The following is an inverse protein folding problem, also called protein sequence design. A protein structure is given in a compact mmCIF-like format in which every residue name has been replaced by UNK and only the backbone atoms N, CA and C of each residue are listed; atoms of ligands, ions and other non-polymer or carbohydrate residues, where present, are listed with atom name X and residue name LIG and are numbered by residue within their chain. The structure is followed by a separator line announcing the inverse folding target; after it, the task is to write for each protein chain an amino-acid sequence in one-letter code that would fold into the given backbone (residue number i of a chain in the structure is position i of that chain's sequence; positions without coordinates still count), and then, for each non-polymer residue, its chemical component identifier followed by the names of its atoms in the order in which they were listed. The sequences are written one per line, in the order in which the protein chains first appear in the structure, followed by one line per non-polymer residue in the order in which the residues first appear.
data_IF_021000790733
#
_entry.id   IF_021000790733
#
_cell.length_a   1.000
_cell.length_b   1.000
_cell.length_c   1.000
_cell.angle_alpha   90.00
_cell.angle_beta   90.00
_cell.angle_gamma   90.00
#
_symmetry.space_group_name_H-M   'P 1'
#
loop_
_entity.id
_entity.type
_entity.pdbx_description
1 polymer ?
#
# COMPACT_ATOMS: atom_id res chain seq x y z
N UNK A 1 25.06 -129.46 39.50
CA UNK A 1 23.73 -129.26 39.40
C UNK A 1 23.21 -127.67 39.28
N UNK A 2 24.28 -126.83 40.15
CA UNK A 2 24.06 -125.16 40.34
C UNK A 2 25.13 -124.57 39.04
N UNK A 3 26.10 -124.85 38.43
CA UNK A 3 26.87 -124.25 37.28
C UNK A 3 25.77 -124.12 36.16
N UNK A 4 25.26 -124.97 35.36
CA UNK A 4 24.34 -125.35 34.03
C UNK A 4 23.41 -123.94 34.16
N UNK A 5 22.44 -123.92 35.31
CA UNK A 5 21.38 -123.41 35.59
C UNK A 5 21.94 -121.86 35.28
N UNK A 6 23.14 -121.08 35.49
CA UNK A 6 24.03 -119.79 35.84
C UNK A 6 24.50 -119.26 34.24
N UNK A 7 24.55 -120.27 33.64
CA UNK A 7 25.33 -120.09 32.14
C UNK A 7 23.85 -119.74 31.34
N UNK A 8 22.99 -120.60 31.27
CA UNK A 8 21.29 -120.48 30.86
C UNK A 8 20.50 -118.90 31.10
N UNK A 9 21.10 -118.87 32.56
CA UNK A 9 20.45 -117.50 32.96
C UNK A 9 21.10 -115.82 32.29
N UNK A 10 22.33 -116.23 31.80
CA UNK A 10 23.29 -115.27 31.54
C UNK A 10 23.02 -115.30 29.96
N UNK A 11 22.76 -115.93 29.07
CA UNK A 11 22.92 -116.19 27.62
C UNK A 11 21.17 -115.57 27.54
N UNK A 12 20.37 -115.79 28.77
CA UNK A 12 18.78 -115.21 28.17
C UNK A 12 18.79 -113.55 28.74
N UNK A 13 19.29 -113.07 29.82
CA UNK A 13 19.97 -111.63 30.41
C UNK A 13 20.67 -111.34 29.01
N UNK A 14 21.46 -111.50 28.38
CA UNK A 14 22.28 -110.80 27.32
C UNK A 14 21.54 -111.07 25.80
N UNK A 15 20.36 -111.90 25.77
CA UNK A 15 19.63 -111.94 24.52
C UNK A 15 18.75 -110.41 24.70
N UNK A 16 17.88 -110.53 26.30
CA UNK A 16 16.79 -109.48 26.68
C UNK A 16 17.65 -108.18 26.49
N UNK A 17 18.67 -107.94 26.67
CA UNK A 17 19.40 -106.44 27.10
C UNK A 17 20.02 -106.04 24.99
N UNK A 18 20.28 -107.02 24.61
CA UNK A 18 20.29 -106.48 22.86
C UNK A 18 19.39 -106.75 22.02
N UNK A 19 17.92 -107.14 23.03
CA UNK A 19 16.58 -106.87 22.13
C UNK A 19 16.14 -104.94 22.97
N UNK A 20 16.51 -104.98 23.87
CA UNK A 20 16.30 -103.66 24.80
C UNK A 20 16.99 -102.56 23.89
N UNK A 21 18.13 -102.66 23.53
CA UNK A 21 18.97 -101.77 22.71
C UNK A 21 18.41 -101.72 21.75
N UNK A 22 17.87 -102.70 20.97
CA UNK A 22 17.36 -102.33 19.18
C UNK A 22 15.97 -101.59 19.46
N UNK A 23 15.12 -102.22 20.55
CA UNK A 23 13.83 -101.50 21.01
C UNK A 23 13.99 -100.22 21.02
N UNK A 24 15.30 -99.80 21.58
CA UNK A 24 15.93 -98.53 22.37
C UNK A 24 15.88 -97.46 21.03
N UNK A 25 17.12 -98.08 20.04
CA UNK A 25 17.27 -97.48 19.05
C UNK A 25 16.09 -97.25 17.66
N UNK A 26 14.83 -98.75 17.53
CA UNK A 26 13.81 -98.04 16.69
C UNK A 26 13.08 -96.67 17.29
N UNK A 27 12.70 -96.82 18.94
CA UNK A 27 12.42 -94.90 19.11
C UNK A 27 12.63 -93.87 18.81
N UNK A 28 14.26 -94.18 19.06
CA UNK A 28 15.11 -92.99 18.71
C UNK A 28 14.86 -92.83 17.63
N UNK A 29 14.98 -93.90 15.97
CA UNK A 29 15.12 -93.68 14.76
C UNK A 29 13.37 -93.01 14.28
N UNK A 30 12.35 -93.34 15.19
CA UNK A 30 10.90 -92.77 14.84
C UNK A 30 11.08 -91.87 15.26
N UNK A 31 11.73 -91.27 16.73
CA UNK A 31 11.62 -89.61 16.84
C UNK A 31 12.57 -88.54 16.04
N UNK A 32 13.56 -89.13 15.90
CA UNK A 32 14.12 -88.55 14.18
C UNK A 32 13.45 -88.68 13.14
N UNK A 33 12.41 -89.38 12.56
CA UNK A 33 11.32 -89.77 11.30
C UNK A 33 10.64 -88.68 11.98
N UNK A 34 10.07 -88.19 13.06
CA UNK A 34 8.76 -86.98 13.19
C UNK A 34 9.32 -85.90 13.43
N UNK A 35 10.86 -85.98 13.79
CA UNK A 35 11.67 -84.08 14.14
C UNK A 35 11.92 -84.00 12.39
N UNK A 36 11.95 -84.90 11.21
CA UNK A 36 12.66 -84.61 9.95
C UNK A 36 11.16 -84.20 9.77
N UNK A 37 10.35 -85.04 9.76
CA UNK A 37 9.04 -84.48 9.21
C UNK A 37 8.25 -83.11 9.49
N UNK A 38 8.50 -82.55 11.10
CA UNK A 38 8.37 -81.31 11.57
C UNK A 38 8.98 -80.27 10.72
N UNK A 39 10.30 -80.57 10.85
CA UNK A 39 11.63 -79.54 9.66
C UNK A 39 10.93 -79.90 8.59
N UNK A 40 10.47 -80.53 7.71
CA UNK A 40 10.33 -79.95 6.65
C UNK A 40 8.74 -79.75 6.33
N UNK A 41 7.88 -79.86 7.42
CA UNK A 41 6.50 -78.97 7.58
C UNK A 41 7.07 -77.42 7.34
N UNK A 42 7.86 -77.42 8.54
CA UNK A 42 8.12 -75.80 9.05
C UNK A 42 8.54 -75.09 8.07
N UNK A 43 9.76 -76.08 6.91
CA UNK A 43 10.11 -75.86 5.84
C UNK A 43 9.45 -75.01 4.28
N UNK A 44 8.37 -75.85 4.26
CA UNK A 44 6.73 -75.56 3.06
C UNK A 44 6.38 -74.32 3.56
N UNK A 45 5.94 -74.30 5.35
CA UNK A 45 5.52 -72.98 5.60
C UNK A 45 6.65 -71.74 5.43
N UNK A 46 7.90 -71.71 5.86
CA UNK A 46 8.50 -70.89 5.11
C UNK A 46 8.58 -70.11 3.70
N UNK A 47 8.28 -71.44 2.91
CA UNK A 47 8.34 -71.60 1.55
C UNK A 47 6.91 -70.39 0.93
N UNK A 48 5.99 -70.73 1.63
CA UNK A 48 4.72 -70.42 1.69
C UNK A 48 4.83 -69.09 1.52
N UNK A 49 5.01 -68.23 2.53
CA UNK A 49 5.55 -67.21 3.44
C UNK A 49 6.46 -66.45 2.65
N UNK A 50 7.59 -66.89 2.06
CA UNK A 50 8.03 -66.16 1.10
C UNK A 50 8.15 -65.78 -0.33
N UNK A 51 6.93 -66.69 -1.02
CA UNK A 51 5.81 -66.90 -2.17
C UNK A 51 5.16 -65.38 -2.00
N UNK A 52 4.82 -65.41 -1.00
CA UNK A 52 3.39 -64.06 -0.43
C UNK A 52 4.32 -62.85 -0.30
N UNK A 53 5.31 -63.04 0.27
CA UNK A 53 6.34 -61.98 0.60
C UNK A 53 6.77 -61.10 -0.88
N UNK A 54 7.06 -62.18 -1.83
CA UNK A 54 7.73 -61.88 -3.19
C UNK A 54 6.56 -61.11 -3.65
N UNK A 55 5.54 -62.02 -3.89
CA UNK A 55 3.78 -61.15 -4.46
C UNK A 55 3.77 -59.59 -4.36
N UNK A 56 3.74 -59.37 -2.31
CA UNK A 56 3.45 -58.52 -2.19
C UNK A 56 4.58 -57.12 -2.49
N UNK A 57 5.66 -57.55 -2.58
CA UNK A 57 6.88 -56.87 -2.93
C UNK A 57 6.39 -56.37 -4.38
N UNK A 58 6.16 -57.03 -5.41
CA UNK A 58 5.93 -57.20 -6.86
C UNK A 58 5.09 -56.18 -6.94
N UNK A 59 3.75 -55.98 -6.17
CA UNK A 59 3.07 -55.10 -5.95
C UNK A 59 3.38 -53.59 -5.24
N UNK A 60 4.05 -53.33 -4.76
CA UNK A 60 4.65 -52.40 -3.70
C UNK A 60 5.20 -51.51 -4.27
N UNK A 61 6.07 -52.74 -6.06
CA UNK A 61 7.29 -52.04 -7.00
C UNK A 61 6.29 -51.27 -8.22
N UNK A 62 5.35 -51.98 -8.30
CA UNK A 62 4.18 -51.24 -9.14
C UNK A 62 3.79 -50.33 -8.33
N UNK A 63 2.87 -50.18 -7.03
CA UNK A 63 2.92 -48.73 -6.43
C UNK A 63 3.83 -47.76 -7.05
N UNK A 64 5.09 -47.89 -6.27
CA UNK A 64 6.04 -46.99 -6.66
C UNK A 64 6.14 -46.66 -8.43
N UNK A 65 6.03 -47.41 -8.93
CA UNK A 65 6.60 -46.92 -10.53
C UNK A 65 5.03 -45.29 -11.13
N UNK A 66 4.57 -45.94 -10.41
CA UNK A 66 3.15 -45.48 -10.62
C UNK A 66 2.89 -43.99 -9.67
N UNK A 67 3.64 -43.94 -8.64
CA UNK A 67 3.89 -42.87 -7.81
C UNK A 67 4.81 -41.95 -8.48
N UNK A 68 5.63 -42.69 -9.04
CA UNK A 68 7.15 -41.97 -9.68
C UNK A 68 6.31 -41.14 -10.92
N UNK A 69 5.78 -41.96 -11.65
CA UNK A 69 5.23 -41.16 -12.70
C UNK A 69 4.20 -40.17 -12.05
N UNK A 70 3.43 -40.13 -11.13
CA UNK A 70 2.51 -39.12 -11.10
C UNK A 70 3.40 -38.07 -10.25
N UNK A 71 4.66 -38.24 -9.42
CA UNK A 71 5.47 -36.95 -9.00
C UNK A 71 6.10 -36.61 -9.87
N UNK A 72 6.32 -37.12 -11.27
CA UNK A 72 7.04 -36.55 -12.96
C UNK A 72 6.05 -35.25 -13.61
N UNK A 73 4.94 -35.92 -13.60
CA UNK A 73 3.76 -35.43 -13.87
C UNK A 73 3.09 -33.48 -13.10
N UNK A 74 3.22 -33.90 -11.75
CA UNK A 74 2.94 -33.02 -11.11
C UNK A 74 4.29 -31.93 -10.81
N UNK A 75 5.30 -33.04 -11.06
CA UNK A 75 6.57 -31.56 -11.34
C UNK A 75 6.71 -30.45 -12.52
N UNK A 76 6.24 -31.41 -13.51
CA UNK A 76 5.96 -30.72 -15.20
C UNK A 76 4.92 -29.42 -14.69
N UNK A 77 3.78 -29.74 -14.28
CA UNK A 77 2.76 -29.09 -13.95
C UNK A 77 3.00 -27.79 -13.10
N UNK A 78 3.72 -27.82 -12.15
CA UNK A 78 4.28 -27.08 -11.55
C UNK A 78 5.45 -25.95 -12.01
N UNK A 79 5.76 -26.47 -12.71
CA UNK A 79 6.70 -25.55 -13.81
C UNK A 79 6.01 -25.23 -14.64
N UNK A 80 5.33 -24.75 -15.61
CA UNK A 80 4.37 -24.63 -16.10
C UNK A 80 3.86 -23.30 -15.29
N UNK A 81 2.89 -23.52 -14.28
CA UNK A 81 2.43 -22.61 -13.67
C UNK A 81 3.19 -21.79 -13.28
N UNK A 82 4.65 -22.08 -13.06
CA UNK A 82 5.70 -20.93 -12.15
C UNK A 82 6.04 -20.28 -13.55
N UNK A 83 6.27 -20.64 -15.02
CA UNK A 83 6.70 -19.77 -15.90
C UNK A 83 5.58 -19.07 -16.26
N UNK A 84 3.88 -19.39 -15.96
CA UNK A 84 3.02 -18.55 -16.15
C UNK A 84 2.92 -17.24 -15.19
N UNK A 85 3.22 -17.51 -13.78
CA UNK A 85 3.48 -16.31 -12.81
C UNK A 85 4.72 -15.49 -13.37
N UNK A 86 5.86 -16.17 -13.36
CA UNK A 86 6.49 -14.96 -13.83
C UNK A 86 6.20 -14.65 -14.98
N UNK A 87 5.76 -14.51 -16.14
CA UNK A 87 5.75 -13.91 -17.10
C UNK A 87 4.26 -12.73 -16.90
N UNK A 88 3.13 -13.27 -15.81
CA UNK A 88 2.53 -12.15 -15.43
C UNK A 88 3.24 -11.34 -14.48
N UNK A 89 4.42 -11.93 -13.68
CA UNK A 89 5.02 -10.85 -12.79
C UNK A 89 6.33 -9.79 -13.71
N UNK A 90 5.83 -10.36 -14.69
CA UNK A 90 7.30 -9.30 -15.61
C UNK A 90 5.89 -8.42 -16.30
N UNK A 91 4.84 -8.47 -16.82
CA UNK A 91 3.82 -7.67 -17.18
C UNK A 91 3.78 -6.66 -16.35
N UNK A 92 3.47 -7.14 -14.89
CA UNK A 92 3.17 -6.02 -14.26
C UNK A 92 4.17 -5.16 -13.82
N UNK A 93 5.30 -5.64 -14.02
CA UNK A 93 6.59 -4.76 -13.78
C UNK A 93 6.54 -3.64 -14.66
N UNK A 94 6.28 -4.09 -15.81
CA UNK A 94 6.27 -3.29 -17.12
C UNK A 94 4.95 -2.16 -16.91
N UNK A 95 4.42 -2.65 -16.84
CA UNK A 95 2.48 -1.99 -16.28
C UNK A 95 3.33 -0.73 -15.74
N UNK A 96 3.60 -1.57 -13.93
CA UNK A 96 3.72 -0.12 -12.90
C UNK A 96 4.71 0.87 -13.31
N UNK A 97 5.90 0.06 -13.95
CA UNK A 97 7.02 1.13 -14.87
C UNK A 97 6.09 2.16 -15.93
N UNK A 98 5.62 1.79 -16.67
CA UNK A 98 4.40 2.89 -17.64
C UNK A 98 3.89 3.59 -16.90
N UNK A 99 2.98 2.93 -15.41
CA UNK A 99 1.71 3.79 -15.24
C UNK A 99 2.84 5.26 -14.46
N UNK A 100 4.29 4.67 -13.89
CA UNK A 100 4.95 5.86 -12.75
C UNK A 100 5.27 6.41 -13.38
N UNK A 101 5.78 6.44 -15.03
CA UNK A 101 6.55 7.00 -16.48
C UNK A 101 5.28 8.39 -16.57
N UNK A 102 4.01 7.70 -16.55
CA UNK A 102 2.89 8.49 -16.92
C UNK A 102 2.62 9.66 -15.67
N UNK A 103 2.36 9.32 -14.34
CA UNK A 103 2.36 10.00 -13.03
C UNK A 103 3.85 11.23 -13.41
N UNK A 104 4.79 10.60 -13.24
CA UNK A 104 5.69 11.82 -13.28
C UNK A 104 5.81 12.55 -14.92
N UNK A 105 5.18 12.35 -16.01
CA UNK A 105 4.89 13.12 -16.69
C UNK A 105 3.77 14.08 -16.87
N UNK A 106 2.60 13.46 -16.19
CA UNK A 106 1.19 14.38 -15.81
C UNK A 106 1.83 15.09 -14.34
N UNK A 107 2.79 14.85 -13.92
CA UNK A 107 3.56 16.06 -12.52
C UNK A 107 4.20 17.15 -13.22
N UNK A 108 5.26 16.32 -14.37
CA UNK A 108 5.41 17.88 -15.25
C UNK A 108 4.81 18.39 -15.80
N UNK A 109 3.82 18.48 -16.16
CA UNK A 109 2.67 19.17 -17.13
C UNK A 109 2.28 20.00 -16.11
N UNK A 110 1.99 19.89 -14.89
CA UNK A 110 1.10 20.15 -13.80
C UNK A 110 2.06 21.18 -13.81
N UNK A 111 3.35 21.13 -13.18
CA UNK A 111 4.26 21.91 -12.93
C UNK A 111 4.88 22.77 -13.75
N UNK A 112 4.74 22.59 -15.31
CA UNK A 112 4.14 23.31 -16.24
C UNK A 112 3.30 24.64 -16.19
N UNK A 113 2.40 23.96 -16.20
CA UNK A 113 1.16 24.95 -16.38
C UNK A 113 0.99 26.01 -14.85
N UNK A 114 1.11 25.27 -13.41
CA UNK A 114 1.76 26.23 -12.46
C UNK A 114 2.98 26.55 -12.49
N UNK A 115 3.39 25.98 -12.47
CA UNK A 115 5.33 26.78 -12.29
C UNK A 115 5.29 28.51 -12.40
N UNK A 116 4.63 29.10 -13.13
CA UNK A 116 4.78 30.48 -13.23
C UNK A 116 3.79 31.10 -11.67
N UNK A 117 2.99 30.12 -11.07
CA UNK A 117 2.28 30.88 -10.19
C UNK A 117 2.93 30.36 -9.30
N UNK A 118 3.64 29.25 -8.57
CA UNK A 118 4.86 28.61 -7.86
C UNK A 118 5.84 29.72 -7.78
N UNK A 119 6.37 30.01 -8.99
CA UNK A 119 7.52 30.74 -9.16
C UNK A 119 8.03 31.70 -9.14
N UNK A 120 6.74 32.91 -8.71
CA UNK A 120 6.73 34.58 -8.73
C UNK A 120 7.11 34.99 -7.48
N UNK A 121 8.02 34.53 -6.90
CA UNK A 121 8.74 34.59 -5.91
C UNK A 121 10.06 34.48 -5.43
N UNK A 122 11.01 35.94 -6.12
CA UNK A 122 11.59 36.54 -5.78
C UNK A 122 11.41 38.24 -5.81
N UNK A 123 11.22 39.04 -4.94
CA UNK A 123 11.15 40.69 -5.36
C UNK A 123 12.80 41.01 -5.47
N UNK A 124 13.87 40.45 -5.77
CA UNK A 124 15.24 40.98 -5.59
C UNK A 124 15.72 40.69 -7.31
N UNK A 125 15.34 39.85 -8.22
CA UNK A 125 15.56 39.76 -9.85
C UNK A 125 14.64 40.42 -10.59
N UNK A 126 14.52 41.90 -10.68
CA UNK A 126 14.23 42.19 -11.63
C UNK A 126 15.24 43.15 -12.09
N UNK A 127 15.65 42.11 -13.34
CA UNK A 127 16.39 42.49 -14.51
C UNK A 127 15.17 43.72 -15.79
N UNK A 128 15.52 44.60 -16.62
CA UNK A 128 14.33 45.20 -16.97
C UNK A 128 14.27 44.30 -18.34
N UNK A 129 13.04 44.69 -19.42
CA UNK A 129 12.74 43.47 -20.20
C UNK A 129 13.29 44.53 -21.28
N UNK A 130 14.76 43.91 -21.99
CA UNK A 130 15.21 44.32 -23.38
C UNK A 130 16.51 43.09 -23.58
N UNK A 131 15.91 42.05 -24.34
CA UNK A 131 16.44 42.06 -25.45
C UNK A 131 16.35 40.14 -26.18
N UNK A 132 15.25 40.82 -27.62
CA UNK A 132 14.38 39.30 -27.76
C UNK A 132 16.11 38.39 -28.06
N UNK A 133 16.03 37.51 -27.48
CA UNK A 133 16.31 35.88 -28.79
C UNK A 133 16.14 34.86 -28.03
N UNK A 134 15.53 33.43 -28.63
CA UNK A 134 15.39 31.92 -28.34
C UNK A 134 16.65 31.37 -27.40
N UNK A 135 16.21 30.44 -26.60
CA UNK A 135 16.65 29.11 -26.20
C UNK A 135 16.07 28.23 -25.85
N UNK A 136 15.51 27.18 -26.36
CA UNK A 136 14.69 26.01 -25.38
C UNK A 136 16.07 25.08 -24.57
N UNK A 137 15.41 24.27 -23.64
CA UNK A 137 16.31 23.78 -22.88
C UNK A 137 16.90 24.17 -21.67
N UNK A 138 16.49 24.69 -20.46
CA UNK A 138 17.07 24.83 -19.22
C UNK A 138 16.03 23.87 -18.39
N UNK A 139 17.03 22.85 -17.38
CA UNK A 139 16.71 21.77 -16.80
C UNK A 139 16.23 23.50 -15.44
N UNK A 140 14.83 23.22 -14.94
CA UNK A 140 14.26 23.59 -14.04
C UNK A 140 15.18 23.34 -12.52
N UNK A 141 16.27 24.31 -12.05
CA UNK A 141 16.99 24.00 -10.67
C UNK A 141 16.21 24.96 -10.04
N UNK A 142 15.68 23.90 -8.98
CA UNK A 142 15.06 24.36 -7.64
C UNK A 142 15.90 24.97 -6.90
N UNK A 143 16.53 25.87 -6.60
CA UNK A 143 17.32 26.51 -5.36
C UNK A 143 16.71 25.98 -4.24
N UNK A 144 17.59 25.15 -3.43
CA UNK A 144 16.65 25.10 -1.77
C UNK A 144 16.51 26.17 -0.90
N UNK A 145 15.58 26.91 -0.86
CA UNK A 145 15.57 27.88 -0.11
C UNK A 145 15.27 27.50 1.75
N UNK A 146 16.08 28.17 2.19
CA UNK A 146 16.56 27.98 3.86
C UNK A 146 15.90 28.39 4.68
N UNK A 147 15.13 28.63 5.41
CA UNK A 147 13.39 28.79 6.15
C UNK A 147 13.60 29.88 6.69
N UNK A 148 14.51 30.71 6.84
CA UNK A 148 15.03 31.99 7.88
C UNK A 148 14.37 33.35 7.23
N UNK A 149 13.04 33.86 7.24
CA UNK A 149 12.81 35.23 6.85
C UNK A 149 11.23 35.22 7.12
N UNK A 150 10.89 35.03 8.15
CA UNK A 150 9.55 35.18 8.42
C UNK A 150 9.56 35.68 10.24
N UNK A 151 10.26 36.41 10.76
CA UNK A 151 10.03 37.61 11.87
C UNK A 151 9.08 38.57 11.04
N UNK A 152 7.79 38.43 11.26
CA UNK A 152 6.90 39.68 11.37
C UNK A 152 6.74 40.26 12.97
N UNK A 153 7.53 41.05 13.29
CA UNK A 153 7.68 42.14 14.27
C UNK A 153 5.77 42.39 14.70
N UNK A 154 5.25 41.85 15.56
CA UNK A 154 4.09 42.57 15.97
C UNK A 154 4.00 43.66 17.47
N UNK A 155 3.58 45.04 16.78
CA UNK A 155 3.53 45.84 17.86
C UNK A 155 2.32 45.53 19.14
N UNK A 156 2.54 45.07 19.96
CA UNK A 156 1.73 44.85 20.99
C UNK A 156 0.38 46.02 21.40
N UNK A 157 -0.67 45.54 21.78
CA UNK A 157 -1.67 46.43 22.56
C UNK A 157 -2.72 47.16 22.40
N UNK A 158 -3.77 47.11 22.07
CA UNK A 158 -5.21 47.86 21.98
C UNK A 158 -5.67 47.28 23.55
N UNK A 159 -5.21 48.87 24.46
CA UNK A 159 -6.35 48.95 24.81
C UNK A 159 -7.67 49.62 24.98
N UNK A 160 -8.38 48.31 25.40
CA UNK A 160 -9.39 48.66 25.85
C UNK A 160 -9.92 49.63 26.12
N UNK A 161 -11.12 50.91 25.69
CA UNK A 161 -12.25 51.37 26.46
C UNK A 161 -13.85 50.84 25.78
N UNK A 162 -14.31 51.04 26.37
CA UNK A 162 -15.85 50.81 25.88
C UNK A 162 -16.71 51.94 26.24
N UNK A 163 -18.18 52.30 25.87
CA UNK A 163 -19.14 53.03 26.46
C UNK A 163 -19.36 54.15 25.56
N UNK A 164 -20.37 55.04 24.89
CA UNK A 164 -21.88 55.16 25.27
C UNK A 164 -22.31 55.59 24.38
N UNK A 165 -23.26 54.94 23.70
CA UNK A 165 -24.85 55.49 23.55
C UNK A 165 -25.55 57.18 22.65
N UNK A 166 -25.97 56.49 21.85
CA UNK A 166 -27.11 57.63 21.06
C UNK A 166 -27.75 58.79 20.58
N UNK A 167 -28.73 59.27 19.92
CA UNK A 167 -29.68 58.43 19.18
C UNK A 167 -30.05 59.45 17.39
N UNK A 168 -31.08 59.20 17.01
CA UNK A 168 -31.68 59.73 15.94
C UNK A 168 -31.35 59.57 14.69
N UNK A 169 -32.47 59.44 13.68
CA UNK A 169 -34.45 59.14 13.63
C UNK A 169 -34.57 59.32 11.84
N UNK A 170 -35.75 58.24 11.47
CA UNK A 170 -36.63 58.95 10.40
C UNK A 170 -36.02 58.66 9.24
N UNK A 171 -36.56 57.90 7.71
CA UNK A 171 -37.85 57.39 7.73
C UNK A 171 -38.08 56.91 6.14
N UNK A 172 -38.88 55.97 5.82
CA UNK A 172 -39.23 55.97 4.52
C UNK A 172 -38.83 54.74 3.86
N UNK A 173 -39.31 53.66 3.65
CA UNK A 173 -40.02 53.06 2.16
C UNK A 173 -39.69 52.77 0.43
N UNK A 174 -39.84 51.66 0.46
CA UNK A 174 -40.19 50.58 -0.80
C UNK A 174 -40.53 51.55 -2.08
N UNK A 175 -39.80 51.33 -3.17
CA UNK A 175 -40.65 50.59 -4.53
C UNK A 175 -40.04 51.07 -5.79
N UNK A 176 -40.09 49.82 -6.69
CA UNK A 176 -40.44 49.66 -8.05
C UNK A 176 -38.67 49.86 -8.86
N UNK A 177 -38.78 48.64 -9.57
CA UNK A 177 -38.35 48.78 -11.06
C UNK A 177 -38.00 50.28 -11.87
N UNK A 178 -35.96 50.22 -12.64
CA UNK A 178 -35.88 50.81 -13.31
C UNK A 178 -34.99 50.26 -14.21
N UNK A 179 -35.65 49.55 -15.01
CA UNK A 179 -34.90 49.06 -16.19
C UNK A 179 -34.02 50.55 -16.89
N UNK A 180 -32.51 50.39 -17.04
CA UNK A 180 -32.03 51.27 -17.42
C UNK A 180 -30.97 50.61 -18.14
N UNK A 181 -31.09 50.29 -19.92
CA UNK A 181 -29.92 50.44 -20.19
C UNK A 181 -28.78 50.91 -20.86
N UNK A 182 -27.53 50.87 -20.03
CA UNK A 182 -26.34 52.02 -20.25
C UNK A 182 -25.75 51.13 -20.82
N UNK A 183 -25.13 51.47 -22.35
CA UNK A 183 -24.13 51.11 -23.11
C UNK A 183 -22.76 51.19 -22.96
N UNK A 184 -22.13 50.21 -22.41
CA UNK A 184 -20.49 50.91 -22.66
C UNK A 184 -19.81 52.02 -23.15
N UNK A 185 -19.28 52.63 -22.53
CA UNK A 185 -17.68 53.02 -22.86
C UNK A 185 -17.63 54.35 -21.50
N UNK A 186 -16.21 54.51 -20.95
CA UNK A 186 -16.09 55.11 -19.97
C UNK A 186 -14.99 54.46 -19.44
N UNK A 187 -13.57 54.54 -19.81
CA UNK A 187 -12.76 54.64 -18.88
C UNK A 187 -12.47 55.11 -17.50
N UNK A 188 -12.52 54.84 -16.54
CA UNK A 188 -12.94 54.86 -15.18
C UNK A 188 -11.76 53.89 -14.50
N UNK A 189 -10.36 55.18 -14.33
CA UNK A 189 -9.50 54.25 -13.99
C UNK A 189 -9.78 54.13 -12.06
N UNK A 190 -10.54 53.24 -11.31
CA UNK A 190 -10.92 52.95 -10.05
C UNK A 190 -9.51 52.96 -9.87
N UNK A 191 -8.98 53.38 -8.81
CA UNK A 191 -8.26 53.60 -8.16
C UNK A 191 -8.65 52.97 -7.15
N UNK A 192 -8.13 50.93 -7.30
CA UNK A 192 -8.11 50.16 -6.18
C UNK A 192 -7.63 50.32 -5.53
N UNK A 193 -7.44 50.48 -4.02
CA UNK A 193 -6.88 50.45 -2.90
C UNK A 193 -6.04 49.73 -3.24
N UNK A 194 -4.67 49.70 -2.75
CA UNK A 194 -3.36 48.61 -2.50
C UNK A 194 -3.95 47.37 -1.93
N UNK A 195 -4.62 47.71 -0.66
CA UNK A 195 -4.56 46.47 0.25
C UNK A 195 -5.92 45.54 -0.30
N UNK A 196 -6.46 46.20 -1.23
CA UNK A 196 -7.76 45.28 -1.69
C UNK A 196 -7.13 44.11 -3.07
N UNK A 197 -6.25 44.78 -3.77
CA UNK A 197 -5.78 44.05 -4.52
C UNK A 197 -4.78 42.91 -4.32
N UNK A 198 -4.39 42.83 -2.68
CA UNK A 198 -3.26 41.79 -2.24
C UNK A 198 -4.33 40.77 -1.72
N UNK A 199 -5.24 41.03 -0.87
CA UNK A 199 -6.17 40.19 -0.62
C UNK A 199 -6.45 38.88 -2.00
N UNK A 200 -7.36 39.52 -2.78
CA UNK A 200 -7.88 39.18 -4.22
C UNK A 200 -6.45 38.63 -4.92
N UNK A 201 -5.06 38.62 -4.92
CA UNK A 201 -4.68 38.25 -5.15
C UNK A 201 -3.70 36.67 -3.97
N UNK A 202 -4.28 37.11 -3.18
CA UNK A 202 -3.58 35.90 -1.89
C UNK A 202 -4.69 34.55 -1.86
N UNK A 203 -5.70 35.50 -2.51
CA UNK A 203 -7.20 34.53 -2.26
C UNK A 203 -6.93 33.72 -3.74
N UNK A 204 -6.36 34.57 -4.85
CA UNK A 204 -6.76 33.63 -6.29
C UNK A 204 -5.13 32.34 -6.09
N UNK A 205 -4.17 32.98 -5.27
CA UNK A 205 -2.65 31.98 -5.41
C UNK A 205 -3.46 30.98 -4.62
N UNK A 206 -4.15 30.55 -3.41
CA UNK A 206 -4.77 29.50 -2.93
C UNK A 206 -5.19 28.86 -3.23
N UNK A 207 -6.39 29.60 -4.26
CA UNK A 207 -7.21 28.35 -4.85
C UNK A 207 -6.29 28.17 -6.56
N UNK A 208 -5.45 28.72 -6.48
CA UNK A 208 -4.69 27.41 -7.49
C UNK A 208 -4.04 26.68 -6.78
N UNK A 209 -3.67 26.92 -6.00
CA UNK A 209 -2.36 25.71 -4.67
C UNK A 209 -4.21 24.83 -4.27
N UNK A 210 -5.08 25.30 -3.96
CA UNK A 210 -6.22 24.14 -4.16
C UNK A 210 -6.47 23.23 -5.70
N UNK A 211 -6.67 23.44 -6.68
CA UNK A 211 -6.78 23.18 -7.85
C UNK A 211 -5.41 22.43 -8.15
N UNK A 212 -4.54 23.02 -8.36
CA UNK A 212 -3.59 22.32 -7.83
C UNK A 212 -3.28 20.63 -7.44
N UNK A 213 -3.91 20.86 -5.50
CA UNK A 213 -3.94 19.68 -5.32
C UNK A 213 -4.55 18.70 -5.41
N UNK A 214 -5.98 19.07 -5.79
CA UNK A 214 -6.84 18.74 -6.64
C UNK A 214 -6.22 17.62 -7.77
N UNK A 215 -5.56 18.30 -8.38
CA UNK A 215 -4.81 17.47 -9.90
C UNK A 215 -4.31 16.80 -9.25
N UNK A 216 -3.37 17.06 -8.48
CA UNK A 216 -2.18 15.92 -7.68
C UNK A 216 -2.40 14.75 -7.07
N UNK A 217 -3.87 15.10 -6.40
CA UNK A 217 -4.40 13.98 -5.83
C UNK A 217 -4.89 12.11 -7.15
N UNK A 218 -5.60 13.31 -8.05
CA UNK A 218 -6.13 12.77 -8.72
C UNK A 218 -4.89 11.73 -9.55
N UNK A 219 -3.99 12.37 -9.99
CA UNK A 219 -2.94 11.78 -10.57
C UNK A 219 -2.23 10.70 -9.55
N UNK A 220 -2.09 10.67 -8.03
CA UNK A 220 -1.62 9.78 -7.78
C UNK A 220 -2.82 8.64 -7.06
N UNK A 221 -4.19 9.07 -7.37
CA UNK A 221 -4.86 8.06 -7.29
C UNK A 221 -5.38 7.92 -5.58
N UNK A 222 -5.36 9.44 -5.14
CA UNK A 222 -5.18 9.65 -3.10
C UNK A 222 -6.28 10.41 -3.03
N UNK A 223 -7.66 10.03 -2.41
CA UNK A 223 -8.78 10.51 -1.83
C UNK A 223 -8.36 11.65 -1.28
N UNK A 224 -8.70 12.96 -1.44
CA UNK A 224 -8.76 14.27 -0.57
C UNK A 224 -9.58 14.35 0.56
N UNK A 225 -9.39 14.10 1.79
CA UNK A 225 -10.34 13.65 3.06
C UNK A 225 -11.41 15.38 3.09
N UNK A 226 -11.37 16.68 2.75
CA UNK A 226 -11.55 17.77 2.72
C UNK A 226 -11.92 18.08 1.30
N UNK A 227 -12.94 17.73 0.38
CA UNK A 227 -12.84 18.30 -0.78
C UNK A 227 -12.99 19.33 -1.24
N UNK A 228 -12.07 20.12 -2.47
CA UNK A 228 -12.04 21.45 -2.75
C UNK A 228 -13.11 21.61 -3.57
N UNK A 229 -14.13 23.13 -3.36
CA UNK A 229 -14.92 23.37 -4.42
C UNK A 229 -14.50 24.51 -5.23
N UNK A 230 -14.25 24.87 -6.57
CA UNK A 230 -13.89 25.78 -7.36
C UNK A 230 -14.99 26.09 -7.77
N UNK A 231 -16.07 25.95 -8.01
CA UNK A 231 -17.37 26.52 -9.15
C UNK A 231 -17.22 27.66 -9.36
N UNK A 232 -17.25 28.38 -8.33
CA UNK A 232 -17.08 29.85 -8.62
C UNK A 232 -15.49 30.34 -8.97
N UNK A 233 -14.63 29.70 -9.41
CA UNK A 233 -13.57 30.02 -9.93
C UNK A 233 -12.68 30.20 -8.75
N UNK A 234 -11.02 30.12 -9.00
CA UNK A 234 -10.15 30.13 -8.24
C UNK A 234 -9.82 31.23 -7.15
N UNK A 235 -10.27 32.00 -6.73
CA UNK A 235 -9.94 33.18 -5.89
C UNK A 235 -11.27 33.24 -4.84
N UNK A 236 -12.22 32.22 -5.05
CA UNK A 236 -13.28 31.74 -4.44
C UNK A 236 -13.39 30.81 -4.20
N UNK A 237 -12.50 30.06 -4.34
CA UNK A 237 -12.11 27.96 -3.73
C UNK A 237 -12.80 28.46 -2.31
N UNK A 238 -13.42 27.25 -2.11
CA UNK A 238 -13.51 26.59 -0.58
C UNK A 238 -13.16 25.27 -0.41
N UNK A 239 -13.45 25.25 1.10
CA UNK A 239 -12.80 23.49 1.53
C UNK A 239 -14.22 23.17 2.39
N UNK A 240 -14.51 21.85 1.86
CA UNK A 240 -15.97 21.34 2.72
C UNK A 240 -14.95 20.45 3.81
N UNK A 241 -16.00 20.70 5.61
CA UNK A 241 -15.05 19.13 6.07
C UNK A 241 -16.84 18.86 6.64
N UNK A 242 -17.04 17.88 6.63
CA UNK A 242 -18.03 17.04 7.17
C UNK A 242 -17.84 16.74 8.59
N UNK A 243 -16.53 16.91 8.68
CA UNK A 243 -16.77 16.56 10.33
C UNK A 243 -17.06 17.22 10.84
N UNK A 244 -16.76 18.40 10.81
CA UNK A 244 -17.54 20.15 11.15
C UNK A 244 -18.96 19.98 11.39
N UNK A 245 -19.88 19.54 10.70
CA UNK A 245 -20.85 19.24 10.29
C UNK A 245 -22.10 19.20 11.89
N UNK A 246 -21.50 18.02 12.62
CA UNK A 246 -22.00 18.15 13.68
C UNK A 246 -21.93 19.38 15.11
N UNK A 247 -21.00 20.29 14.54
CA UNK A 247 -20.45 21.43 15.48
C UNK A 247 -20.71 22.53 14.55
N UNK A 248 -21.41 22.95 14.01
CA UNK A 248 -21.89 24.32 13.53
C UNK A 248 -23.02 24.17 12.47
N UNK A 249 -24.36 25.34 13.32
CA UNK A 249 -25.50 25.29 12.76
C UNK A 249 -25.43 26.30 10.96
N UNK A 250 -24.85 25.07 10.34
CA UNK A 250 -24.45 25.90 9.10
C UNK A 250 -23.58 24.86 7.98
N UNK A 251 -23.17 25.31 6.67
CA UNK A 251 -22.87 24.98 5.17
C UNK A 251 -21.12 24.41 5.65
N UNK A 252 -20.78 23.29 5.46
CA UNK A 252 -19.61 22.78 5.96
C UNK A 252 -18.91 23.30 4.93
N UNK A 253 -18.86 24.38 4.21
CA UNK A 253 -18.23 24.92 3.38
C UNK A 253 -17.23 26.05 3.76
N UNK A 254 -15.99 26.22 3.82
CA UNK A 254 -14.98 27.37 4.64
C UNK A 254 -14.22 27.98 3.37
N UNK A 255 -14.29 29.12 3.48
CA UNK A 255 -13.64 30.18 2.42
C UNK A 255 -12.08 30.13 2.24
N UNK A 256 -11.62 30.04 1.05
CA UNK A 256 -10.10 29.62 0.84
C UNK A 256 -9.59 31.39 1.06
N UNK A 257 -10.79 32.60 1.07
CA UNK A 257 -10.53 33.51 0.77
C UNK A 257 -10.63 34.66 1.84
N UNK A 258 -10.53 35.72 2.23
CA UNK A 258 -11.18 36.65 3.53
C UNK A 258 -12.24 37.42 2.07
N UNK A 259 -13.46 37.31 2.93
CA UNK A 259 -14.62 38.07 2.41
C UNK A 259 -14.69 39.52 3.14
N UNK A 260 -15.12 40.67 2.71
CA UNK A 260 -14.92 41.80 3.54
C UNK A 260 -15.81 41.78 4.13
N UNK A 261 -16.83 40.68 5.28
CA UNK A 261 -17.55 40.48 6.11
C UNK A 261 -17.10 39.45 7.37
N UNK A 262 -15.39 39.35 6.96
CA UNK A 262 -14.90 38.70 8.07
C UNK A 262 -15.43 37.75 8.84
N UNK A 263 -15.27 36.36 8.55
CA UNK A 263 -14.96 35.40 9.62
C UNK A 263 -13.29 34.70 9.32
N UNK A 264 -12.28 35.33 9.46
CA UNK A 264 -10.94 35.13 9.98
C UNK A 264 -10.27 33.74 10.75
N UNK A 265 -11.37 32.98 11.71
CA UNK A 265 -11.42 32.03 11.98
C UNK A 265 -11.59 30.78 10.53
N UNK A 266 -12.84 30.85 10.02
CA UNK A 266 -13.58 30.08 9.21
C UNK A 266 -11.86 30.37 8.35
N UNK A 267 -11.63 31.12 8.03
CA UNK A 267 -10.59 31.41 6.82
C UNK A 267 -9.38 30.29 7.38
N UNK A 268 -9.00 30.94 8.63
CA UNK A 268 -7.95 29.97 8.92
C UNK A 268 -8.45 28.58 9.11
N UNK A 269 -9.68 28.19 9.41
CA UNK A 269 -9.76 26.47 9.49
C UNK A 269 -9.73 26.17 7.97
N UNK A 270 -9.95 26.36 7.23
CA UNK A 270 -9.73 26.18 5.74
C UNK A 270 -8.52 26.16 5.33
N UNK A 271 -7.47 26.77 5.44
CA UNK A 271 -6.13 26.90 5.52
C UNK A 271 -5.30 25.38 5.97
N UNK A 272 -6.20 25.44 7.38
CA UNK A 272 -5.46 24.43 8.27
C UNK A 272 -6.06 22.93 7.39
N UNK A 273 -7.33 22.73 6.75
CA UNK A 273 -7.83 21.90 6.43
C UNK A 273 -6.43 21.06 4.99
N UNK A 274 -6.49 22.38 4.38
CA UNK A 274 -5.81 22.33 3.08
C UNK A 274 -4.28 21.77 3.35
N UNK A 275 -4.22 22.00 4.52
CA UNK A 275 -2.51 21.88 5.22
C UNK A 275 -2.38 20.57 5.50
N UNK A 276 -3.51 19.95 6.50
CA UNK A 276 -3.40 18.61 6.57
C UNK A 276 -3.90 17.57 5.95
N UNK A 277 -4.69 17.88 4.53
CA UNK A 277 -5.01 16.90 2.96
C UNK A 277 -3.19 16.76 2.46
N UNK A 278 -2.22 18.20 2.26
CA UNK A 278 -1.29 17.90 1.75
C UNK A 278 -0.61 17.45 2.88
N UNK A 279 -0.21 17.49 4.23
CA UNK A 279 0.05 16.18 4.35
C UNK A 279 -0.05 15.35 4.64
N UNK A 280 -1.23 14.64 5.03
CA UNK A 280 -1.68 13.20 4.25
C UNK A 280 -0.87 12.61 2.85
N UNK A 281 -1.28 13.38 1.93
CA UNK A 281 -1.08 13.30 1.19
C UNK A 281 0.97 13.07 0.89
N UNK A 282 1.97 13.78 1.75
CA UNK A 282 2.60 13.66 1.54
C UNK A 282 3.40 12.73 2.73
N UNK A 283 2.51 12.19 3.28
CA UNK A 283 2.92 11.04 4.61
C UNK A 283 2.30 9.94 3.35
N UNK A 284 1.72 9.65 2.42
CA UNK A 284 1.12 8.37 1.59
C UNK A 284 2.79 8.71 0.72
N UNK A 285 3.45 9.14 -0.07
CA UNK A 285 4.73 9.35 -0.48
C UNK A 285 5.96 9.46 0.44
N UNK A 286 5.54 8.59 1.88
CA UNK A 286 7.02 9.11 2.35
C UNK A 286 7.66 10.04 3.60
N UNK A 287 7.22 11.37 2.89
CA UNK A 287 7.60 12.39 3.54
C UNK A 287 6.84 13.34 4.84
N UNK A 288 8.15 13.72 5.53
CA UNK A 288 7.15 14.27 6.60
C UNK A 288 6.96 15.57 6.71
N UNK A 289 6.71 16.41 7.70
CA UNK A 289 5.50 17.02 7.16
C UNK A 289 5.91 18.14 8.66
N UNK A 290 7.29 18.97 8.30
CA UNK A 290 7.50 19.30 10.05
C UNK A 290 6.97 20.66 10.04
N UNK A 291 6.55 21.38 9.21
CA UNK A 291 5.62 22.70 9.66
C UNK A 291 4.28 22.59 8.51
N UNK A 292 3.32 22.21 9.38
CA UNK A 292 2.19 22.40 8.92
C UNK A 292 1.25 23.63 8.15
N UNK A 293 1.92 25.09 8.68
CA UNK A 293 1.53 26.16 7.95
C UNK A 293 2.18 26.60 6.99
N UNK A 294 2.78 26.29 6.28
CA UNK A 294 3.52 26.69 5.00
C UNK A 294 3.15 25.47 3.54
N UNK A 295 1.91 25.59 3.59
CA UNK A 295 0.88 25.03 2.63
C UNK A 295 1.98 25.66 0.89
N UNK A 296 2.38 26.16 0.36
CA UNK A 296 3.35 26.36 -0.61
C UNK A 296 4.81 25.85 -0.63
N UNK A 297 4.96 25.71 0.49
CA UNK A 297 6.50 25.00 0.35
C UNK A 297 6.40 23.53 0.94
N UNK A 298 5.36 23.08 1.65
CA UNK A 298 5.08 21.42 1.71
C UNK A 298 4.47 20.97 -0.03
N UNK A 299 4.02 21.88 -0.60
CA UNK A 299 3.64 21.39 -2.01
C UNK A 299 4.96 21.68 -3.32
N UNK A 300 5.74 22.72 -3.07
CA UNK A 300 7.01 23.03 -3.80
C UNK A 300 8.02 21.46 -3.34
N UNK A 301 8.09 21.23 -2.03
CA UNK A 301 8.83 19.90 -1.94
C UNK A 301 8.35 19.05 -2.08
N UNK A 302 7.19 19.00 -2.37
CA UNK A 302 6.63 17.54 -2.46
C UNK A 302 6.51 17.00 -3.94
N UNK A 303 6.58 18.06 -5.29
CA UNK A 303 6.39 18.26 -6.34
C UNK A 303 7.74 17.63 -6.42
N UNK A 304 8.97 18.53 -6.16
CA UNK A 304 10.27 17.92 -6.30
C UNK A 304 10.75 16.67 -5.87
N UNK A 305 9.83 15.98 -5.00
CA UNK A 305 10.65 14.56 -4.34
C UNK A 305 10.01 14.08 -5.75
N UNK A 306 8.12 13.94 -6.03
CA UNK A 306 7.54 13.20 -6.75
C UNK A 306 8.69 13.59 -8.52
N UNK A 307 9.31 14.38 -8.51
CA UNK A 307 9.56 14.47 -9.68
C UNK A 307 11.45 14.26 -9.82
N UNK A 308 12.07 13.77 -8.48
CA UNK A 308 13.48 13.04 -8.68
C UNK A 308 13.69 11.48 -8.38
N UNK A 309 12.40 11.19 -7.68
CA UNK A 309 12.42 9.70 -7.70
C UNK A 309 11.74 9.19 -9.29
N UNK A 310 13.15 8.65 -9.73
CA UNK A 310 13.72 7.91 -11.01
C UNK A 310 13.63 6.78 -10.82
#
# INVERSE_FOLDING_TARGET
MLFEMTVHFSGLVGIDAESAKREAGLVELDLLKCRLRAAKADVEELRARLEQLSDQRSLVEDMLEHVACGRAAISERISTVSRATSRIGSYMMKLDRAISFRISQLIHQLVEIFGTELGARDPKNTVPPDTMTEDVARPITFVPLSPSHLNLDYPNSATVRQHTTEPITTDHSLSTNQTVNVIANGSGTKSVNPVESDFVLAASKLGVIAQLLRFVAAVFSHPLRHPLDLTEGTSRAKVTDYLAQELVEGEPNFPLYLSRSSLLPAYKHAVSLLNRDLADLRASAGLSTSVEETTTWNLCTFLQHCLSEK
#
